data_IF_239937730484
#
_entry.id   IF_239937730484
#
_cell.length_a   1.000
_cell.length_b   1.000
_cell.length_c   1.000
_cell.angle_alpha   90.00
_cell.angle_beta   90.00
_cell.angle_gamma   90.00
#
_symmetry.space_group_name_H-M   'P 1'
#
loop_
_entity.id
_entity.type
_entity.pdbx_description
1 polymer ?
#
# COMPACT_ATOMS: atom_id res chain seq x y z
N UNK A 1 65.50 1.91 6.81
CA UNK A 1 66.01 2.95 6.11
C UNK A 1 64.50 3.42 4.95
N UNK A 2 63.70 3.85 4.73
CA UNK A 2 62.64 4.59 4.06
C UNK A 2 62.00 5.86 5.30
N UNK A 3 62.59 6.96 4.72
CA UNK A 3 62.07 8.36 5.60
C UNK A 3 61.11 8.69 4.47
N UNK A 4 59.87 8.58 5.33
CA UNK A 4 58.56 9.76 4.18
C UNK A 4 59.09 11.31 4.72
N UNK A 5 59.50 11.82 3.38
CA UNK A 5 59.59 13.02 4.38
C UNK A 5 58.01 13.96 4.13
N UNK A 6 57.64 14.82 5.10
CA UNK A 6 56.61 15.58 5.26
C UNK A 6 57.00 16.88 5.07
N UNK A 7 57.24 17.20 3.84
CA UNK A 7 57.53 18.97 3.80
C UNK A 7 57.10 19.03 2.06
N UNK A 8 55.39 19.89 2.09
CA UNK A 8 55.20 20.92 1.56
C UNK A 8 54.11 19.88 0.45
N UNK A 9 52.66 19.87 0.58
CA UNK A 9 51.43 19.55 -0.41
C UNK A 9 50.75 20.79 0.63
N UNK A 10 50.76 22.02 -0.29
CA UNK A 10 49.40 23.34 0.12
C UNK A 10 48.39 22.20 -0.16
N UNK A 11 47.10 22.02 0.55
CA UNK A 11 46.10 22.00 0.73
C UNK A 11 45.62 23.19 0.75
N UNK A 12 45.12 23.74 -0.21
CA UNK A 12 44.30 25.16 -0.95
C UNK A 12 43.20 24.41 -0.38
N UNK A 13 42.32 24.92 0.46
CA UNK A 13 41.04 24.59 1.14
C UNK A 13 40.73 25.76 0.52
N UNK A 14 39.59 25.38 -1.27
CA UNK A 14 38.99 25.86 -1.96
C UNK A 14 37.13 26.18 -1.62
N UNK A 15 37.14 26.21 0.02
CA UNK A 15 35.95 26.23 0.20
C UNK A 15 35.49 27.55 0.71
N UNK A 16 36.25 28.66 1.25
CA UNK A 16 36.12 30.13 1.36
C UNK A 16 36.61 30.83 0.36
N UNK A 17 36.34 31.26 -0.95
CA UNK A 17 36.26 32.12 -1.97
C UNK A 17 35.39 33.56 -1.24
N UNK A 18 35.54 34.31 -0.51
CA UNK A 18 34.44 35.44 -0.30
C UNK A 18 34.41 35.83 -1.90
N UNK A 19 32.37 35.91 -1.88
CA UNK A 19 32.24 36.43 -2.94
C UNK A 19 32.02 38.24 -2.69
N UNK A 20 32.64 39.39 -3.45
CA UNK A 20 32.54 39.89 -3.23
C UNK A 20 30.70 40.67 -3.54
N UNK A 21 30.17 41.30 -2.84
CA UNK A 21 28.80 41.23 -3.22
C UNK A 21 28.56 42.56 -4.20
N UNK A 22 29.31 42.78 -4.53
CA UNK A 22 29.13 44.09 -5.46
C UNK A 22 29.26 43.42 -7.20
N UNK A 23 29.79 41.76 -7.19
CA UNK A 23 29.80 41.62 -8.60
C UNK A 23 28.29 40.44 -9.13
N UNK A 24 27.61 40.53 -8.43
CA UNK A 24 26.75 39.67 -8.49
C UNK A 24 25.89 40.33 -9.62
N UNK A 25 26.12 39.70 -10.78
CA UNK A 25 25.17 40.25 -11.90
C UNK A 25 23.64 39.19 -11.18
N UNK A 26 22.44 40.14 -11.04
CA UNK A 26 21.70 39.41 -11.18
C UNK A 26 20.82 38.40 -11.63
N UNK A 27 21.33 36.76 -11.60
CA UNK A 27 21.03 35.42 -11.84
C UNK A 27 19.43 35.60 -12.99
N UNK A 28 18.44 36.60 -12.20
CA UNK A 28 17.29 36.09 -12.54
C UNK A 28 16.50 37.70 -13.53
N UNK A 29 16.19 37.98 -13.97
CA UNK A 29 15.76 39.40 -14.57
C UNK A 29 13.85 39.13 -14.62
N UNK A 30 13.15 39.53 -14.15
CA UNK A 30 12.04 38.76 -13.93
C UNK A 30 11.19 40.35 -14.15
N UNK A 31 10.42 40.55 -14.92
CA UNK A 31 9.11 41.66 -14.69
C UNK A 31 8.79 41.57 -12.88
N UNK A 32 8.36 42.67 -12.92
CA UNK A 32 7.66 43.17 -11.13
C UNK A 32 6.68 41.63 -10.95
N UNK A 33 6.55 41.04 -9.82
CA UNK A 33 5.58 40.54 -9.89
C UNK A 33 4.39 40.95 -9.53
N UNK A 34 3.27 41.51 -10.29
CA UNK A 34 2.32 41.66 -10.47
C UNK A 34 1.29 40.97 -9.65
N UNK A 35 1.35 41.13 -8.18
CA UNK A 35 0.07 40.24 -7.64
C UNK A 35 -1.20 40.49 -8.36
N UNK A 36 -1.24 39.21 -9.28
CA UNK A 36 -2.57 39.08 -10.44
C UNK A 36 -3.52 38.60 -9.19
N UNK A 37 -4.51 39.79 -8.47
CA UNK A 37 -5.46 38.86 -7.83
C UNK A 37 -6.13 38.07 -8.42
N UNK A 38 -5.97 36.89 -8.05
CA UNK A 38 -7.01 35.45 -8.12
C UNK A 38 -7.56 35.70 -6.53
N UNK A 39 -8.09 36.85 -6.52
CA UNK A 39 -9.08 36.81 -5.56
C UNK A 39 -10.76 36.62 -5.83
N UNK A 40 -10.51 35.19 -6.26
CA UNK A 40 -12.16 34.84 -6.35
C UNK A 40 -12.85 35.45 -7.14
N UNK A 41 -12.50 35.33 -8.69
CA UNK A 41 -14.01 35.27 -9.39
C UNK A 41 -14.69 34.56 -9.82
N UNK A 42 -15.50 34.10 -8.19
CA UNK A 42 -16.12 33.16 -8.32
C UNK A 42 -17.43 33.38 -9.69
N UNK A 43 -17.03 33.28 -10.65
CA UNK A 43 -17.93 33.33 -12.07
C UNK A 43 -19.08 32.44 -12.10
N UNK A 44 -20.29 33.13 -10.88
CA UNK A 44 -21.64 32.57 -11.10
C UNK A 44 -22.00 33.43 -12.23
N UNK A 45 -21.98 33.19 -13.70
CA UNK A 45 -22.63 33.47 -14.31
C UNK A 45 -24.12 33.13 -14.21
N UNK A 46 -24.66 34.26 -14.73
CA UNK A 46 -26.37 34.27 -14.08
C UNK A 46 -26.31 33.26 -15.21
N UNK A 47 -27.55 32.46 -15.16
CA UNK A 47 -27.80 31.01 -16.18
C UNK A 47 -29.35 32.25 -16.15
N UNK A 48 -29.26 33.28 -17.07
CA UNK A 48 -30.53 33.99 -17.15
C UNK A 48 -30.25 33.93 -19.04
N UNK A 49 -30.77 31.86 -19.26
CA UNK A 49 -31.14 31.76 -20.46
C UNK A 49 -32.53 31.48 -20.73
N UNK A 50 -33.17 32.31 -21.04
CA UNK A 50 -34.15 32.55 -20.67
C UNK A 50 -35.05 30.77 -21.90
N UNK A 51 -36.12 30.20 -21.16
CA UNK A 51 -36.70 29.13 -21.45
C UNK A 51 -35.38 27.49 -21.98
N UNK A 52 -35.49 27.12 -20.76
CA UNK A 52 -35.40 26.21 -20.14
C UNK A 52 -35.80 25.71 -19.02
N UNK A 53 -36.69 24.89 -18.87
CA UNK A 53 -37.62 24.92 -17.72
C UNK A 53 -36.52 24.22 -16.40
N UNK A 54 -35.77 24.91 -15.53
CA UNK A 54 -34.60 24.57 -14.80
C UNK A 54 -35.99 24.28 -13.24
N UNK A 55 -36.13 22.99 -13.63
CA UNK A 55 -36.30 22.28 -12.58
C UNK A 55 -34.97 21.70 -11.65
N UNK A 56 -35.36 22.34 -10.25
CA UNK A 56 -33.74 22.53 -9.21
C UNK A 56 -33.83 21.05 -8.76
N UNK A 57 -33.53 19.81 -9.08
CA UNK A 57 -32.97 18.71 -8.63
C UNK A 57 -33.68 18.55 -7.47
N UNK A 58 -34.67 17.72 -7.33
CA UNK A 58 -34.74 17.50 -6.18
C UNK A 58 -34.01 17.12 -5.13
N UNK A 59 -34.00 17.14 -3.65
CA UNK A 59 -33.02 16.83 -2.97
C UNK A 59 -33.17 15.28 -2.65
N UNK A 60 -31.80 14.66 -2.66
CA UNK A 60 -32.00 13.06 -3.38
C UNK A 60 -32.21 12.24 -1.57
N UNK A 61 -32.96 13.22 -1.01
CA UNK A 61 -33.05 12.59 0.58
C UNK A 61 -34.56 12.27 -0.20
N UNK A 62 -35.30 13.45 -0.18
CA UNK A 62 -36.85 13.48 -0.99
C UNK A 62 -36.86 12.15 -2.08
N UNK A 63 -36.20 12.35 -3.16
CA UNK A 63 -36.48 11.12 -4.08
C UNK A 63 -36.31 9.87 -3.71
N UNK A 64 -34.96 9.39 -2.94
CA UNK A 64 -34.73 8.45 -2.16
C UNK A 64 -36.27 7.67 -1.34
N UNK A 65 -36.85 8.63 -0.59
CA UNK A 65 -38.05 8.24 -0.19
C UNK A 65 -39.12 8.05 -0.83
N UNK A 66 -39.74 8.76 -2.26
CA UNK A 66 -40.11 8.14 -3.08
C UNK A 66 -40.15 6.97 -3.87
N UNK A 67 -38.72 6.90 -4.22
CA UNK A 67 -38.66 5.55 -4.82
C UNK A 67 -38.43 4.05 -4.24
N UNK A 68 -37.99 4.34 -2.57
CA UNK A 68 -38.60 3.35 -1.75
C UNK A 68 -39.60 2.61 -1.45
N UNK A 69 -40.72 3.85 -1.65
CA UNK A 69 -42.01 3.40 -1.70
C UNK A 69 -42.54 2.55 -3.26
N UNK A 70 -41.76 3.16 -4.42
CA UNK A 70 -42.26 2.25 -5.64
C UNK A 70 -41.64 1.17 -4.91
N UNK A 71 -42.64 0.06 -4.88
CA UNK A 71 -41.93 -1.18 -5.13
C UNK A 71 -42.37 -1.65 -6.14
N UNK A 72 -40.73 -2.03 -6.99
CA UNK A 72 -41.22 -2.71 -8.24
C UNK A 72 -41.05 -4.14 -7.87
N UNK A 73 -42.26 -5.01 -8.25
CA UNK A 73 -42.15 -6.64 -8.27
C UNK A 73 -41.20 -7.25 -8.81
N UNK A 74 -40.03 -7.47 -8.35
CA UNK A 74 -39.35 -8.39 -9.18
C UNK A 74 -40.05 -9.79 -9.16
N UNK A 75 -40.77 -10.12 -10.53
CA UNK A 75 -41.17 -11.03 -10.66
C UNK A 75 -39.69 -12.14 -11.14
N UNK A 76 -38.87 -12.30 -10.21
CA UNK A 76 -37.84 -13.34 -10.76
C UNK A 76 -39.15 -14.79 -11.07
N UNK A 77 -38.78 -16.00 -12.30
CA UNK A 77 -39.01 -16.74 -11.70
C UNK A 77 -38.43 -17.75 -11.01
N UNK A 78 -39.00 -18.46 -10.06
CA UNK A 78 -38.17 -19.55 -9.46
C UNK A 78 -37.81 -20.59 -10.66
N UNK A 79 -37.21 -21.17 -10.78
CA UNK A 79 -36.35 -22.52 -11.73
C UNK A 79 -35.65 -21.93 -12.72
N UNK A 80 -34.89 -22.15 -12.78
CA UNK A 80 -33.88 -22.28 -13.97
C UNK A 80 -32.81 -23.58 -13.35
N UNK A 81 -33.39 -24.75 -13.43
CA UNK A 81 -32.26 -25.76 -12.80
C UNK A 81 -31.17 -25.79 -14.07
N UNK A 82 -30.12 -25.83 -13.59
CA UNK A 82 -29.10 -25.94 -14.65
C UNK A 82 -29.02 -27.15 -14.56
N UNK A 83 -29.68 -27.87 -15.78
CA UNK A 83 -29.14 -29.22 -15.96
C UNK A 83 -27.72 -29.45 -16.59
N UNK A 84 -26.80 -30.11 -15.16
CA UNK A 84 -25.69 -30.28 -15.56
C UNK A 84 -25.76 -31.22 -16.98
N UNK A 85 -25.73 -30.84 -17.82
CA UNK A 85 -25.26 -32.20 -19.21
C UNK A 85 -23.81 -32.72 -18.99
N UNK A 86 -24.45 -33.98 -18.80
CA UNK A 86 -23.78 -35.38 -18.41
C UNK A 86 -22.06 -35.07 -19.17
N UNK A 87 -21.26 -34.85 -18.25
CA UNK A 87 -19.56 -35.09 -19.10
C UNK A 87 -18.89 -36.36 -18.77
N UNK A 88 -19.03 -37.02 -19.66
CA UNK A 88 -17.68 -38.31 -20.13
C UNK A 88 -17.21 -38.25 -19.16
N UNK A 89 -17.10 -39.38 -18.30
CA UNK A 89 -16.30 -39.99 -17.23
C UNK A 89 -14.76 -39.42 -16.93
N UNK A 90 -15.22 -38.24 -15.54
CA UNK A 90 -14.35 -38.01 -15.03
C UNK A 90 -13.65 -39.38 -13.88
N UNK A 91 -12.71 -40.09 -13.46
CA UNK A 91 -12.52 -40.71 -12.80
C UNK A 91 -13.40 -39.88 -11.35
N UNK A 92 -14.15 -40.85 -10.87
CA UNK A 92 -14.95 -40.36 -9.91
C UNK A 92 -14.01 -39.78 -8.74
N UNK A 93 -13.91 -39.03 -7.93
CA UNK A 93 -13.68 -39.01 -6.34
C UNK A 93 -14.09 -40.57 -5.17
N UNK A 94 -13.31 -40.76 -4.57
CA UNK A 94 -13.64 -41.93 -3.69
C UNK A 94 -14.72 -41.68 -2.97
N UNK A 95 -15.16 -40.36 -1.98
CA UNK A 95 -16.58 -40.27 -1.85
C UNK A 95 -17.25 -40.01 -2.54
N UNK A 96 -17.13 -39.85 -3.72
CA UNK A 96 -18.52 -39.64 -5.13
C UNK A 96 -19.11 -41.25 -5.31
N UNK A 97 -17.66 -41.97 -5.22
CA UNK A 97 -18.47 -43.46 -5.43
C UNK A 97 -18.51 -44.11 -4.56
N UNK A 98 -17.70 -43.97 -3.01
CA UNK A 98 -18.40 -44.13 -1.86
C UNK A 98 -20.21 -43.97 -1.35
N UNK A 99 -20.80 -42.55 -2.15
CA UNK A 99 -21.95 -42.18 -1.65
C UNK A 99 -22.67 -43.29 -2.91
N UNK A 100 -22.32 -43.31 -3.91
CA UNK A 100 -23.02 -44.09 -5.69
C UNK A 100 -23.10 -45.65 -5.29
N UNK A 101 -22.36 -46.12 -4.16
CA UNK A 101 -22.48 -47.39 -3.97
C UNK A 101 -23.56 -47.71 -2.72
N UNK A 102 -23.64 -46.69 -1.40
CA UNK A 102 -24.56 -46.82 -0.87
C UNK A 102 -26.14 -46.96 -1.53
N UNK A 103 -26.35 -45.60 -2.54
CA UNK A 103 -27.51 -45.16 -3.16
C UNK A 103 -27.57 -46.99 -3.81
N UNK A 104 -26.93 -46.87 -4.45
CA UNK A 104 -27.27 -48.15 -5.16
C UNK A 104 -27.63 -49.87 -4.19
N UNK A 105 -26.55 -49.62 -3.35
CA UNK A 105 -27.23 -50.86 -1.97
C UNK A 105 -28.77 -50.13 -1.73
N UNK A 106 -29.04 -48.93 -1.22
CA UNK A 106 -30.44 -48.33 -1.07
C UNK A 106 -31.54 -49.08 -1.95
N UNK A 107 -31.24 -49.25 -3.21
CA UNK A 107 -32.04 -49.19 -4.57
C UNK A 107 -32.33 -50.70 -4.49
N UNK A 108 -31.27 -51.85 -4.35
CA UNK A 108 -31.39 -53.13 -4.13
C UNK A 108 -31.84 -53.57 -3.39
N UNK A 109 -32.01 -52.86 -2.12
CA UNK A 109 -32.95 -52.41 -0.78
C UNK A 109 -33.85 -53.09 -0.81
N UNK A 110 -34.29 -51.85 -1.89
CA UNK A 110 -36.22 -51.23 -1.89
C UNK A 110 -36.65 -52.17 -3.00
N UNK A 111 -35.83 -53.08 -4.32
CA UNK A 111 -36.30 -54.21 -5.08
C UNK A 111 -36.59 -55.07 -3.90
N UNK A 112 -35.92 -55.49 -3.36
CA UNK A 112 -35.24 -57.19 -2.03
C UNK A 112 -36.92 -56.85 -1.56
N UNK A 113 -37.39 -55.68 -1.19
CA UNK A 113 -38.99 -55.97 0.26
C UNK A 113 -39.98 -56.31 -1.01
N UNK A 114 -39.98 -56.81 -2.66
CA UNK A 114 -40.84 -57.33 -3.62
C UNK A 114 -40.18 -58.73 -3.69
N UNK A 115 -38.75 -58.80 -2.90
CA UNK A 115 -38.68 -60.18 -3.78
C UNK A 115 -38.22 -61.79 -2.24
N UNK A 116 -38.80 -62.49 -1.79
CA UNK A 116 -38.19 -63.54 -0.47
C UNK A 116 -36.99 -64.08 -0.75
N UNK A 117 -36.13 -63.95 -1.85
CA UNK A 117 -34.54 -64.77 -1.49
C UNK A 117 -33.86 -64.42 -0.46
N UNK A 118 -33.78 -65.10 0.69
CA UNK A 118 -33.83 -65.40 1.81
C UNK A 118 -31.71 -65.59 1.78
N UNK A 119 -31.15 -65.88 0.43
CA UNK A 119 -29.82 -65.47 0.50
C UNK A 119 -29.28 -64.31 -0.21
N UNK A 120 -30.23 -63.90 -1.10
CA UNK A 120 -29.97 -62.45 -1.35
C UNK A 120 -29.37 -61.23 -0.07
N UNK A 121 -30.51 -61.49 0.57
CA UNK A 121 -31.02 -60.67 1.95
C UNK A 121 -29.16 -61.03 2.77
N UNK A 122 -28.86 -61.93 2.97
CA UNK A 122 -27.80 -61.91 3.58
C UNK A 122 -26.34 -61.53 2.77
N UNK A 123 -26.26 -61.57 1.54
CA UNK A 123 -25.44 -61.15 0.46
C UNK A 123 -25.24 -59.44 0.78
N UNK A 124 -26.48 -59.13 0.85
CA UNK A 124 -26.62 -57.05 0.95
C UNK A 124 -26.23 -57.01 2.25
N UNK A 125 -26.48 -57.71 3.31
CA UNK A 125 -26.41 -57.57 4.51
C UNK A 125 -24.52 -57.85 4.86
N UNK A 126 -23.99 -58.81 4.20
CA UNK A 126 -22.31 -58.55 4.04
C UNK A 126 -21.98 -57.36 3.71
N UNK A 127 -22.67 -56.86 2.32
CA UNK A 127 -21.89 -55.36 1.32
C UNK A 127 -22.32 -54.00 2.39
N UNK A 128 -23.33 -54.47 3.16
CA UNK A 128 -23.43 -53.26 3.52
C UNK A 128 -22.71 -52.78 4.93
N UNK A 129 -22.28 -54.05 5.86
CA UNK A 129 -21.31 -54.57 6.88
C UNK A 129 -20.02 -53.87 5.80
N UNK A 130 -19.56 -54.51 5.00
CA UNK A 130 -18.17 -54.67 4.05
C UNK A 130 -18.52 -52.56 3.81
N UNK A 131 -19.06 -51.89 3.36
CA UNK A 131 -19.16 -50.78 3.24
C UNK A 131 -19.33 -49.98 4.15
N UNK A 132 -19.71 -50.30 5.45
CA UNK A 132 -19.78 -49.28 7.01
C UNK A 132 -18.33 -49.34 7.02
N UNK A 133 -17.63 -50.62 6.57
CA UNK A 133 -16.20 -50.91 7.79
C UNK A 133 -15.15 -49.96 6.79
N UNK A 134 -15.45 -49.93 5.30
CA UNK A 134 -14.91 -49.20 4.52
C UNK A 134 -15.11 -47.64 4.76
N UNK A 135 -15.95 -47.07 5.17
CA UNK A 135 -16.66 -46.09 5.50
C UNK A 135 -15.58 -45.45 6.89
N UNK A 136 -15.75 -46.08 7.64
CA UNK A 136 -14.88 -46.01 8.71
C UNK A 136 -13.40 -46.16 9.03
N UNK A 137 -13.20 -46.98 7.77
CA UNK A 137 -11.60 -47.02 7.79
C UNK A 137 -11.17 -45.51 6.71
N UNK A 138 -12.09 -45.03 6.04
CA UNK A 138 -11.58 -44.05 5.39
C UNK A 138 -11.45 -42.43 6.48
N UNK A 139 -12.91 -42.46 6.86
CA UNK A 139 -12.78 -41.66 7.86
C UNK A 139 -11.17 -42.04 9.16
N UNK A 140 -10.87 -43.17 9.77
CA UNK A 140 -10.05 -42.88 10.36
C UNK A 140 -8.79 -42.67 9.95
N UNK A 141 -8.41 -42.92 8.71
CA UNK A 141 -7.21 -42.80 7.59
C UNK A 141 -7.59 -40.67 7.45
N UNK A 142 -8.44 -40.50 7.11
CA UNK A 142 -8.28 -38.87 7.25
C UNK A 142 -8.47 -38.21 8.61
N UNK A 143 -8.67 -38.76 9.68
CA UNK A 143 -8.67 -38.02 10.99
C UNK A 143 -6.76 -38.05 10.95
N UNK A 144 -6.39 -39.46 10.68
CA UNK A 144 -5.09 -39.62 11.46
C UNK A 144 -4.24 -38.67 10.80
N UNK A 145 -4.37 -38.38 9.17
CA UNK A 145 -3.34 -37.09 8.36
C UNK A 145 -3.96 -36.13 8.75
N UNK A 146 -5.53 -35.45 9.33
CA UNK A 146 -5.48 -34.28 9.87
C UNK A 146 -4.91 -34.45 11.30
N UNK A 147 -4.34 -35.30 11.99
CA UNK A 147 -3.59 -35.06 13.15
C UNK A 147 -2.29 -35.11 12.78
N UNK A 148 -1.55 -35.69 11.56
CA UNK A 148 -0.41 -35.74 11.20
C UNK A 148 -0.28 -34.44 10.67
N UNK A 149 -1.09 -33.48 9.65
CA UNK A 149 -0.97 -32.09 9.07
C UNK A 149 -1.23 -31.10 10.40
N UNK A 150 -1.86 -31.46 11.85
CA UNK A 150 -1.69 -30.38 13.14
C UNK A 150 -0.34 -30.79 13.82
N UNK A 151 0.36 -30.78 13.10
CA UNK A 151 2.09 -30.86 13.88
C UNK A 151 1.62 -29.09 14.45
N UNK A 152 2.42 -29.33 15.80
CA UNK A 152 2.49 -28.36 17.03
C UNK A 152 3.06 -27.14 16.48
N UNK A 153 2.49 -25.91 17.00
CA UNK A 153 2.41 -24.42 16.25
C UNK A 153 3.87 -24.27 16.93
N UNK A 154 4.94 -24.79 16.69
CA UNK A 154 6.27 -23.96 17.12
C UNK A 154 6.85 -23.91 16.05
N UNK A 155 6.54 -24.35 14.56
CA UNK A 155 7.62 -23.71 13.46
C UNK A 155 7.01 -23.72 11.85
N UNK A 156 5.36 -22.62 12.13
CA UNK A 156 5.12 -21.80 10.97
C UNK A 156 5.60 -20.33 11.23
N UNK A 157 6.25 -20.23 10.09
CA UNK A 157 6.49 -18.53 9.18
C UNK A 157 4.72 -17.95 9.68
N UNK A 158 4.47 -17.30 10.06
CA UNK A 158 3.47 -16.60 10.29
C UNK A 158 3.28 -15.44 9.51
N UNK A 159 2.60 -15.72 8.13
CA UNK A 159 2.32 -15.03 7.17
C UNK A 159 1.15 -14.11 8.31
N UNK A 160 1.32 -12.90 7.76
CA UNK A 160 0.42 -11.80 8.22
C UNK A 160 -0.57 -12.28 8.62
N UNK A 161 -1.50 -12.58 8.94
CA UNK A 161 -3.01 -12.83 8.73
C UNK A 161 -3.28 -11.06 9.10
N UNK A 162 -3.63 -10.91 8.14
CA UNK A 162 -4.44 -9.96 7.47
C UNK A 162 -5.89 -10.18 7.58
N UNK A 163 -6.47 -10.29 9.41
CA UNK A 163 -7.62 -10.12 9.97
C UNK A 163 -7.82 -9.11 10.12
N UNK A 164 -8.46 -8.13 8.79
CA UNK A 164 -9.31 -6.87 9.65
C UNK A 164 -10.38 -6.91 10.83
N UNK A 165 -9.81 -7.13 12.27
CA UNK A 165 -10.56 -7.37 13.14
C UNK A 165 -11.81 -6.28 13.12
N UNK A 166 -13.00 -6.94 13.00
CA UNK A 166 -14.34 -6.21 13.04
C UNK A 166 -14.49 -5.09 13.85
N UNK A 167 -13.62 -5.71 14.85
CA UNK A 167 -14.17 -4.99 16.05
C UNK A 167 -13.23 -3.02 16.05
N UNK A 168 -11.54 -3.61 15.02
CA UNK A 168 -10.60 -2.26 14.59
C UNK A 168 -11.13 -1.83 13.41
N UNK A 169 -11.78 -2.30 12.48
CA UNK A 169 -12.31 -1.45 11.47
C UNK A 169 -13.54 -0.80 12.21
N UNK A 170 -15.00 -1.00 13.26
CA UNK A 170 -15.77 -0.10 13.70
C UNK A 170 -15.15 0.59 14.52
N UNK A 171 -13.72 0.91 15.35
CA UNK A 171 -13.20 1.53 15.85
C UNK A 171 -12.72 2.79 14.81
N UNK A 172 -11.92 2.41 13.73
CA UNK A 172 -11.84 3.28 12.74
C UNK A 172 -12.73 4.47 12.29
N UNK A 173 -14.12 3.33 11.97
CA UNK A 173 -15.09 4.50 12.05
C UNK A 173 -15.95 4.75 12.65
N UNK A 174 -15.85 4.88 14.19
CA UNK A 174 -15.89 5.66 15.19
C UNK A 174 -15.40 6.99 15.27
N UNK A 175 -13.93 6.62 14.94
CA UNK A 175 -12.89 7.92 15.18
C UNK A 175 -13.15 8.48 13.63
N UNK A 176 -13.27 8.01 12.28
CA UNK A 176 -13.64 8.59 11.53
C UNK A 176 -15.01 9.57 11.46
N UNK A 177 -16.30 8.96 11.62
CA UNK A 177 -17.19 10.00 12.57
C UNK A 177 -17.29 10.89 13.42
N UNK A 178 -16.12 10.68 14.18
CA UNK A 178 -15.44 11.89 15.43
C UNK A 178 -14.69 13.24 14.58
N UNK A 179 -13.53 12.89 13.85
CA UNK A 179 -13.00 13.73 12.86
C UNK A 179 -14.02 14.40 12.09
N UNK A 180 -14.72 13.90 11.39
CA UNK A 180 -15.72 14.12 10.40
C UNK A 180 -16.26 15.62 11.06
N UNK A 181 -17.09 15.04 12.33
CA UNK A 181 -17.63 16.39 13.24
C UNK A 181 -17.01 17.12 13.80
N UNK A 182 -15.38 16.80 13.94
CA UNK A 182 -14.71 17.81 14.70
C UNK A 182 -13.99 18.67 13.25
N UNK A 183 -14.18 18.20 11.56
CA UNK A 183 -13.95 19.07 10.28
C UNK A 183 -15.17 19.78 9.98
N UNK A 184 -16.67 19.25 10.57
CA UNK A 184 -17.85 19.84 10.42
C UNK A 184 -17.90 21.67 11.19
N UNK A 185 -17.03 21.36 12.29
CA UNK A 185 -17.23 22.20 13.47
C UNK A 185 -16.21 23.70 13.11
N UNK A 186 -14.32 23.01 12.65
CA UNK A 186 -13.20 23.86 13.05
C UNK A 186 -12.87 23.39 11.40
N UNK A 187 -13.11 22.62 10.44
CA UNK A 187 -12.57 22.73 9.30
C UNK A 187 -12.46 23.92 8.39
N UNK A 188 -11.77 24.34 7.33
CA UNK A 188 -11.61 25.72 6.86
C UNK A 188 -12.77 26.03 6.13
N UNK A 189 -13.35 26.73 6.42
CA UNK A 189 -14.40 27.78 5.47
C UNK A 189 -14.01 28.55 4.86
N UNK A 190 -12.66 28.75 4.14
CA UNK A 190 -11.68 29.80 3.18
C UNK A 190 -10.49 29.46 3.14
N UNK A 191 -10.20 30.48 2.45
CA UNK A 191 -8.44 30.31 2.02
C UNK A 191 -7.80 31.20 3.64
N UNK A 192 -7.52 31.14 4.53
CA UNK A 192 -7.46 31.86 6.05
C UNK A 192 -6.34 30.98 6.59
N UNK A 193 -5.03 31.11 6.22
CA UNK A 193 -4.02 30.15 6.71
C UNK A 193 -3.83 30.16 7.91
N UNK A 194 -4.31 30.94 8.49
CA UNK A 194 -4.20 31.79 10.18
C UNK A 194 -4.90 29.91 11.13
N UNK A 195 -4.07 29.86 11.86
CA UNK A 195 -4.42 28.87 12.96
C UNK A 195 -5.94 29.33 14.15
N UNK A 196 -6.27 29.01 14.65
CA UNK A 196 -7.78 28.89 15.13
C UNK A 196 -7.51 29.88 16.64
N UNK A 197 -6.07 29.69 17.08
CA UNK A 197 -5.77 29.92 18.41
C UNK A 197 -5.21 31.70 17.87
N UNK A 198 -4.66 31.65 17.09
CA UNK A 198 -4.20 33.26 16.47
C UNK A 198 -5.50 33.90 16.43
N UNK A 199 -6.62 33.40 15.54
CA UNK A 199 -7.41 34.20 15.45
C UNK A 199 -8.35 34.43 16.89
N UNK A 200 -8.56 33.65 17.38
CA UNK A 200 -9.14 33.81 19.16
C UNK A 200 -8.13 34.81 19.49
N UNK A 201 -7.05 34.69 19.98
CA UNK A 201 -6.17 35.79 20.35
C UNK A 201 -6.19 37.09 19.86
N UNK A 202 -6.39 37.33 18.47
CA UNK A 202 -7.15 38.56 17.93
C UNK A 202 -7.91 39.07 18.03
N UNK A 203 -8.79 38.31 18.33
CA UNK A 203 -10.42 38.58 18.79
C UNK A 203 -10.37 39.01 20.56
N UNK A 204 -9.31 38.27 21.14
CA UNK A 204 -9.10 38.43 22.42
C UNK A 204 -8.80 40.02 22.54
N UNK A 205 -7.78 40.12 22.02
CA UNK A 205 -6.87 41.50 21.67
C UNK A 205 -7.60 42.40 21.48
N UNK A 206 -8.83 42.48 20.56
CA UNK A 206 -9.57 43.29 19.83
C UNK A 206 -10.52 43.92 21.09
N UNK A 207 -11.33 42.44 21.48
CA UNK A 207 -12.49 42.78 23.05
C UNK A 207 -11.62 43.43 23.95
N UNK A 208 -10.51 42.84 24.22
CA UNK A 208 -9.77 43.52 25.25
C UNK A 208 -9.47 45.29 25.39
N UNK A 209 -9.14 45.32 23.61
CA UNK A 209 -8.85 46.47 23.27
C UNK A 209 -10.06 47.73 22.92
N UNK A 210 -11.65 46.68 23.20
CA UNK A 210 -12.58 47.63 23.27
C UNK A 210 -13.04 48.06 24.54
N UNK A 211 -12.78 47.39 25.05
CA UNK A 211 -13.19 47.08 26.83
C UNK A 211 -12.05 47.89 27.29
N UNK A 212 -10.97 47.99 27.17
CA UNK A 212 -10.43 49.09 27.85
C UNK A 212 -10.12 50.50 27.21
N UNK A 213 -10.89 51.27 27.61
CA UNK A 213 -10.61 52.60 27.27
C UNK A 213 -10.51 53.24 26.13
N UNK A 214 -11.96 53.66 25.40
CA UNK A 214 -12.07 54.65 24.11
C UNK A 214 -11.21 55.67 24.32
N UNK A 215 -10.86 56.24 25.83
CA UNK A 215 -9.98 57.68 25.87
C UNK A 215 -8.60 57.27 25.61
N UNK A 216 -8.11 56.01 26.10
CA UNK A 216 -6.56 55.39 25.92
C UNK A 216 -6.40 55.49 24.50
N UNK A 217 -7.46 54.56 23.60
CA UNK A 217 -6.99 54.61 22.16
C UNK A 217 -7.28 56.27 21.39
N UNK A 218 -7.97 57.27 21.90
CA UNK A 218 -7.83 58.03 21.38
C UNK A 218 -6.67 59.01 21.72
N UNK A 219 -5.99 59.17 22.92
CA UNK A 219 -4.68 59.53 23.21
C UNK A 219 -3.89 58.87 22.45
N UNK A 220 -4.18 57.45 22.33
CA UNK A 220 -2.80 56.86 21.21
C UNK A 220 -2.97 57.16 19.90
N UNK A 221 -4.11 57.46 19.35
CA UNK A 221 -4.24 57.70 18.01
C UNK A 221 -3.94 59.70 17.84
N UNK A 222 -4.18 60.48 18.46
CA UNK A 222 -3.55 61.56 18.59
C UNK A 222 -2.13 61.80 18.55
N UNK A 223 -1.27 60.79 20.27
CA UNK A 223 -0.01 60.63 20.24
C UNK A 223 0.64 60.18 18.72
N UNK A 224 -0.01 59.14 17.80
CA UNK A 224 0.31 58.40 16.92
C UNK A 224 0.54 59.69 15.60
N UNK A 225 -0.69 59.98 15.10
CA UNK A 225 -0.52 61.25 14.74
C UNK A 225 0.43 62.44 14.89
N UNK A 226 0.88 62.60 16.10
CA UNK A 226 1.55 63.51 16.87
C UNK A 226 2.96 63.39 16.49
N UNK A 227 3.05 61.86 16.32
CA UNK A 227 4.50 61.11 15.86
C UNK A 227 4.75 61.04 14.58
N UNK A 228 3.79 60.87 13.95
CA UNK A 228 3.89 60.88 11.97
C UNK A 228 4.00 62.42 11.48
N UNK A 229 3.17 63.28 12.20
CA UNK A 229 3.91 64.24 12.16
C UNK A 229 5.11 64.93 12.58
N UNK A 230 5.41 64.49 13.55
CA UNK A 230 7.55 64.94 14.29
C UNK A 230 8.26 64.02 13.24
N UNK A 231 7.66 62.98 12.54
CA UNK A 231 8.71 62.50 11.60
C UNK A 231 8.53 62.91 10.14
N UNK A 232 7.42 63.21 9.59
CA UNK A 232 7.55 63.90 8.63
C UNK A 232 7.84 65.46 8.29
N UNK A 233 7.96 65.79 9.31
CA UNK A 233 8.60 67.34 9.84
C UNK A 233 10.22 67.16 10.49
N UNK A 234 10.81 66.05 10.57
CA UNK A 234 12.28 65.24 10.49
C UNK A 234 12.66 65.10 9.30
N UNK A 235 14.01 65.81 9.62
CA UNK A 235 14.80 66.30 8.23
C UNK A 235 14.86 64.81 7.78
N UNK A 236 14.82 63.54 8.21
CA UNK A 236 14.16 62.16 7.54
C UNK A 236 13.74 61.86 6.87
N UNK A 237 12.33 62.13 7.21
CA UNK A 237 11.22 62.58 6.16
C UNK A 237 11.09 63.33 5.05
N UNK A 238 11.81 64.49 5.42
CA UNK A 238 12.15 65.65 4.02
C UNK A 238 13.01 65.00 3.11
N UNK A 239 14.12 64.46 3.68
CA UNK A 239 15.42 63.78 3.16
C UNK A 239 14.40 62.82 1.93
N UNK A 240 13.75 62.00 2.51
CA UNK A 240 13.36 60.40 2.08
C UNK A 240 12.54 60.86 1.04
N UNK A 241 11.78 61.50 0.91
CA UNK A 241 10.99 62.23 -0.16
C UNK A 241 12.09 62.51 -0.96
N UNK A 242 13.53 62.90 -1.06
CA UNK A 242 14.08 64.17 -1.91
C UNK A 242 14.81 63.37 -2.84
N UNK A 243 15.81 62.34 -2.39
CA UNK A 243 17.13 61.23 -2.78
C UNK A 243 16.46 60.18 -2.01
N UNK A 244 16.43 59.24 -3.18
CA UNK A 244 16.14 57.66 -3.34
C UNK A 244 17.41 56.83 -2.91
N UNK A 245 18.23 57.26 -3.53
CA UNK A 245 19.70 56.60 -3.76
C UNK A 245 20.45 57.24 -2.44
N UNK A 246 20.27 58.67 -1.33
CA UNK A 246 20.70 58.96 -0.64
C UNK A 246 20.36 58.05 0.32
N UNK A 247 19.22 57.39 0.79
CA UNK A 247 18.38 56.90 1.85
C UNK A 247 19.58 55.33 1.70
N UNK A 248 19.17 54.87 0.49
CA UNK A 248 20.29 53.56 0.41
C UNK A 248 21.62 53.91 0.68
N UNK A 249 22.26 54.53 0.12
CA UNK A 249 23.99 54.80 0.96
C UNK A 249 23.74 54.90 1.98
N UNK A 250 22.94 55.93 2.84
CA UNK A 250 22.75 55.58 4.49
C UNK A 250 22.56 54.62 4.90
N UNK A 251 21.45 53.84 4.57
CA UNK A 251 21.33 52.51 5.06
C UNK A 251 22.10 51.46 5.27
N UNK A 252 23.19 51.22 3.89
CA UNK A 252 23.64 49.99 3.48
C UNK A 252 24.96 50.71 4.13
N UNK A 253 25.70 51.95 4.52
CA UNK A 253 26.64 52.44 5.40
C UNK A 253 26.45 52.32 7.04
N UNK A 254 24.79 52.46 7.21
CA UNK A 254 24.24 51.77 8.41
C UNK A 254 24.10 50.83 8.69
N UNK A 255 25.14 49.61 8.09
CA UNK A 255 25.00 48.37 8.81
C UNK A 255 24.90 48.40 10.10
N UNK A 256 24.17 48.73 11.13
CA UNK A 256 24.26 48.11 12.42
C UNK A 256 24.03 47.10 12.90
N UNK A 257 24.70 46.78 13.76
CA UNK A 257 24.46 45.04 14.60
C UNK A 257 22.87 44.75 14.13
N UNK A 258 22.03 45.73 14.79
CA UNK A 258 20.39 46.05 14.40
C UNK A 258 19.84 45.68 13.28
N UNK A 259 20.30 45.81 12.23
CA UNK A 259 20.32 45.50 10.63
C UNK A 259 20.68 43.93 10.46
N UNK A 260 21.15 43.56 10.71
CA UNK A 260 22.15 41.82 10.75
C UNK A 260 21.44 41.19 11.61
N UNK A 261 21.10 41.65 12.98
CA UNK A 261 20.12 41.04 13.90
C UNK A 261 18.50 41.09 12.98
N UNK A 262 17.92 42.27 12.81
CA UNK A 262 16.94 42.10 11.75
C UNK A 262 16.98 40.99 10.48
N UNK A 263 18.04 40.85 9.76
CA UNK A 263 17.70 39.94 8.26
C UNK A 263 18.00 38.72 9.10
N UNK A 264 18.74 38.36 10.26
CA UNK A 264 18.60 37.24 11.36
C UNK A 264 17.13 36.59 11.78
N UNK A 265 16.43 37.92 11.83
CA UNK A 265 14.98 37.84 12.47
C UNK A 265 14.08 37.36 11.20
N UNK A 266 14.67 37.86 9.79
CA UNK A 266 13.38 37.59 8.62
C UNK A 266 13.73 35.96 8.55
N UNK A 267 15.05 35.67 8.60
CA UNK A 267 15.26 33.93 8.34
C UNK A 267 14.50 32.90 9.72
N UNK A 268 14.67 33.42 11.20
CA UNK A 268 13.96 32.83 11.96
C UNK A 268 12.63 31.99 11.96
N UNK A 269 11.75 33.12 11.13
CA UNK A 269 10.52 32.42 10.82
C UNK A 269 10.50 31.10 10.54
N UNK A 270 11.07 31.09 8.58
CA UNK A 270 11.54 29.99 8.52
C UNK A 270 11.81 28.83 9.20
N UNK A 271 12.94 29.41 9.76
CA UNK A 271 13.78 27.88 10.85
C UNK A 271 12.42 27.56 11.75
N UNK A 272 11.86 28.73 12.71
CA UNK A 272 10.31 28.23 13.52
C UNK A 272 9.30 26.89 12.57
N UNK A 273 9.05 27.73 11.18
CA UNK A 273 8.44 26.59 10.60
C UNK A 273 9.18 25.02 10.28
N UNK A 274 10.36 25.06 10.15
CA UNK A 274 11.31 24.25 9.52
C UNK A 274 11.44 23.50 10.49
N UNK A 275 11.86 23.35 11.80
CA UNK A 275 12.67 23.64 12.88
C UNK A 275 11.30 21.77 13.54
N UNK A 276 10.17 21.99 13.47
CA UNK A 276 9.00 20.92 13.79
C UNK A 276 9.16 19.79 12.97
N UNK A 277 9.82 20.45 11.33
CA UNK A 277 9.28 19.05 10.70
C UNK A 277 10.76 18.79 10.56
N UNK A 278 11.52 19.06 10.63
CA UNK A 278 13.28 18.58 10.75
C UNK A 278 13.57 16.91 11.30
N UNK A 279 13.21 16.84 12.62
CA UNK A 279 13.30 15.63 13.56
C UNK A 279 12.58 14.23 12.64
N UNK A 280 11.09 15.00 11.91
CA UNK A 280 10.02 14.03 11.40
C UNK A 280 11.18 13.48 9.98
N UNK A 281 11.58 14.40 9.47
CA UNK A 281 12.45 14.68 8.12
C UNK A 281 13.52 13.58 8.33
N UNK A 282 14.03 13.48 9.49
CA UNK A 282 15.22 12.54 9.67
C UNK A 282 15.35 11.49 9.97
N UNK A 283 14.21 11.22 10.47
CA UNK A 283 13.18 9.90 11.30
C UNK A 283 12.86 9.07 9.63
N UNK A 284 12.55 9.55 8.84
CA UNK A 284 12.00 9.14 7.53
C UNK A 284 13.24 9.07 6.59
N UNK A 285 14.31 9.94 6.92
CA UNK A 285 15.39 9.39 5.73
C UNK A 285 16.12 8.25 6.31
N UNK A 286 15.76 8.01 8.26
CA UNK A 286 16.75 6.55 8.55
C UNK A 286 15.58 5.40 8.37
N UNK A 287 14.01 5.61 8.54
CA UNK A 287 13.57 4.75 7.67
C UNK A 287 13.68 4.10 6.79
N UNK A 288 13.85 5.07 5.51
CA UNK A 288 14.28 5.33 4.25
C UNK A 288 15.47 4.03 3.74
N UNK A 289 16.54 4.76 4.81
CA UNK A 289 17.72 4.09 4.98
C UNK A 289 17.52 2.23 5.41
N UNK A 290 16.76 1.89 6.46
CA UNK A 290 16.70 0.42 6.84
C UNK A 290 15.86 -0.26 6.33
N UNK A 291 14.64 0.71 5.01
CA UNK A 291 14.07 -0.16 3.68
C UNK A 291 14.77 -0.17 2.94
N UNK A 292 15.74 0.44 2.86
CA UNK A 292 17.03 0.20 1.35
C UNK A 292 18.14 -0.97 2.21
N UNK A 293 18.39 -1.34 3.14
CA UNK A 293 19.59 -2.13 3.86
C UNK A 293 18.50 -3.18 3.72
N UNK A 294 17.12 -3.44 3.42
CA UNK A 294 16.42 -4.85 3.82
C UNK A 294 16.30 -5.03 2.20
N UNK A 295 16.09 -4.09 1.37
CA UNK A 295 16.12 -4.41 0.07
C UNK A 295 17.60 -4.94 -0.70
N UNK A 296 18.42 -4.64 0.04
CA UNK A 296 19.84 -5.10 -0.48
C UNK A 296 20.09 -6.45 0.02
N UNK A 297 19.61 -6.71 1.04
CA UNK A 297 19.74 -8.11 1.90
C UNK A 297 18.76 -9.22 1.07
N UNK A 298 17.26 -8.65 0.49
CA UNK A 298 16.26 -9.29 -0.22
C UNK A 298 16.64 -9.60 -1.89
N UNK A 299 17.57 -8.86 -2.44
CA UNK A 299 18.43 -8.94 -3.35
C UNK A 299 19.75 -10.08 -3.35
N UNK A 300 20.32 -9.80 -2.42
CA UNK A 300 21.44 -10.81 -2.11
C UNK A 300 20.30 -11.91 -2.03
N UNK A 301 19.69 -12.42 -0.94
CA UNK A 301 18.53 -13.58 -1.16
C UNK A 301 18.10 -14.13 -2.55
N UNK A 302 17.68 -13.13 -3.09
CA UNK A 302 16.85 -13.42 -4.84
C UNK A 302 18.05 -13.96 -5.38
N UNK A 303 19.50 -13.36 -5.14
CA UNK A 303 21.01 -13.60 -6.19
C UNK A 303 21.32 -15.30 -5.41
N UNK A 304 21.36 -15.98 -4.08
CA UNK A 304 21.75 -16.64 -4.05
C UNK A 304 20.45 -17.53 -4.10
N UNK A 305 19.75 -17.71 -4.42
CA UNK A 305 18.33 -18.28 -4.86
C UNK A 305 18.38 -18.72 -6.16
N UNK A 306 18.56 -17.74 -6.56
CA UNK A 306 18.91 -17.83 -8.36
C UNK A 306 20.29 -18.58 -9.04
N UNK A 307 21.05 -18.78 -8.13
CA UNK A 307 22.16 -19.59 -8.15
C UNK A 307 22.14 -20.79 -7.49
N UNK A 308 20.89 -21.38 -6.86
CA UNK A 308 20.65 -22.66 -6.26
C UNK A 308 19.94 -23.01 -7.15
N UNK A 309 18.99 -22.44 -8.20
CA UNK A 309 18.08 -22.87 -9.02
C UNK A 309 19.23 -23.36 -10.32
N UNK A 310 20.38 -22.50 -11.00
CA UNK A 310 21.30 -22.33 -11.72
C UNK A 310 22.02 -24.09 -11.73
N UNK A 311 22.53 -24.50 -9.76
CA UNK A 311 22.79 -25.47 -9.80
C UNK A 311 22.21 -26.90 -9.40
N UNK A 312 20.75 -26.52 -8.90
CA UNK A 312 19.84 -27.96 -9.58
C UNK A 312 19.59 -28.33 -10.79
N UNK A 313 19.82 -27.08 -11.69
CA UNK A 313 19.33 -27.68 -13.50
C UNK A 313 20.32 -28.22 -13.72
N UNK A 314 21.73 -27.74 -13.15
CA UNK A 314 23.17 -28.53 -13.44
C UNK A 314 23.35 -29.91 -13.18
N UNK A 315 22.55 -30.30 -12.24
CA UNK A 315 22.17 -31.34 -11.32
C UNK A 315 20.78 -32.21 -12.46
N UNK A 316 19.74 -31.53 -12.66
CA UNK A 316 19.18 -32.41 -13.83
C UNK A 316 20.02 -32.62 -14.42
N UNK A 317 20.42 -32.21 -15.09
CA UNK A 317 21.13 -32.28 -16.45
C UNK A 317 21.65 -33.54 -16.41
N UNK A 318 22.34 -33.86 -14.99
CA UNK A 318 23.97 -34.79 -14.83
C UNK A 318 22.45 -36.18 -14.67
N UNK A 319 21.80 -35.83 -14.05
CA UNK A 319 20.50 -37.39 -13.77
C UNK A 319 19.98 -37.60 -14.93
N UNK A 320 19.71 -36.68 -15.84
CA UNK A 320 19.27 -36.57 -17.08
C UNK A 320 20.62 -37.74 -18.23
N UNK A 321 21.54 -37.25 -18.18
CA UNK A 321 22.86 -37.83 -18.50
C UNK A 321 23.53 -39.23 -18.04
N UNK A 322 23.02 -39.50 -16.99
CA UNK A 322 23.12 -41.49 -16.37
C UNK A 322 22.03 -41.63 -16.30
N UNK A 323 20.40 -41.55 -16.62
CA UNK A 323 19.30 -42.28 -16.89
C UNK A 323 19.46 -42.85 -18.30
N UNK A 324 19.90 -41.82 -19.37
CA UNK A 324 20.42 -41.62 -21.11
C UNK A 324 21.20 -43.36 -20.51
N UNK A 325 22.53 -42.99 -20.20
CA UNK A 325 23.70 -44.14 -19.96
C UNK A 325 22.93 -45.69 -19.01
N UNK A 326 21.75 -45.53 -18.80
CA UNK A 326 21.61 -46.64 -17.96
C UNK A 326 20.41 -47.35 -18.78
N UNK A 327 19.88 -46.14 -19.17
CA UNK A 327 18.84 -46.68 -20.79
C UNK A 327 19.82 -47.96 -22.21
N UNK A 328 20.96 -46.80 -22.24
CA UNK A 328 21.59 -47.62 -23.50
C UNK A 328 22.27 -49.00 -22.66
N UNK A 329 22.74 -48.99 -21.35
CA UNK A 329 23.39 -50.53 -20.81
C UNK A 329 22.19 -51.12 -21.12
N UNK A 330 21.14 -50.86 -20.58
CA UNK A 330 19.73 -52.09 -20.89
C UNK A 330 19.71 -52.52 -21.61
N UNK A 331 19.22 -51.41 -23.18
CA UNK A 331 19.82 -51.88 -24.04
C UNK A 331 20.73 -52.80 -24.53
N UNK A 332 21.83 -52.68 -24.02
CA UNK A 332 22.92 -53.59 -24.60
C UNK A 332 22.53 -54.76 -23.86
N UNK A 333 22.18 -54.86 -22.36
CA UNK A 333 22.12 -56.33 -21.70
C UNK A 333 20.83 -57.14 -22.24
N UNK A 334 19.57 -56.28 -22.97
CA UNK A 334 18.90 -57.27 -23.69
C UNK A 334 19.37 -57.73 -24.89
N UNK A 335 19.88 -57.58 -25.50
CA UNK A 335 20.52 -57.24 -26.63
C UNK A 335 21.22 -58.93 -26.16
N UNK A 336 22.24 -58.85 -25.30
CA UNK A 336 23.31 -59.67 -25.20
C UNK A 336 22.50 -61.11 -24.57
N UNK A 337 21.25 -60.68 -23.47
CA UNK A 337 20.18 -62.01 -23.29
C UNK A 337 19.41 -62.41 -24.39
N UNK A 338 19.38 -61.69 -25.47
CA UNK A 338 18.68 -62.37 -26.81
C UNK A 338 19.53 -63.12 -27.22
N UNK A 339 20.97 -62.48 -27.74
CA UNK A 339 22.38 -63.87 -28.05
C UNK A 339 22.48 -64.75 -27.55
N UNK A 340 22.33 -64.70 -25.90
CA UNK A 340 22.59 -65.50 -24.95
C UNK A 340 21.29 -66.97 -25.12
N UNK A 341 20.04 -65.77 -25.05
CA UNK A 341 19.13 -66.96 -25.15
C UNK A 341 19.22 -67.93 -26.51
N UNK A 342 18.93 -67.33 -27.92
CA UNK A 342 19.44 -67.82 -29.08
C UNK A 342 20.54 -68.76 -29.10
N UNK A 343 21.84 -68.58 -28.72
CA UNK A 343 23.30 -69.47 -28.35
C UNK A 343 22.00 -70.84 -27.25
N UNK A 344 21.80 -70.90 -26.69
CA UNK A 344 21.41 -71.57 -25.43
C UNK A 344 20.35 -72.90 -26.19
N UNK A 345 19.28 -72.34 -27.10
CA UNK A 345 18.15 -72.62 -28.08
C UNK A 345 18.91 -73.48 -29.20
N UNK A 346 19.91 -72.87 -29.97
CA UNK A 346 20.22 -73.79 -30.45
C UNK A 346 21.42 -74.86 -30.23
N UNK A 347 22.09 -74.66 -28.78
CA UNK A 347 22.40 -75.72 -28.10
C UNK A 347 21.69 -76.88 -27.44
N UNK A 348 20.71 -76.61 -27.07
CA UNK A 348 19.22 -77.67 -26.63
C UNK A 348 18.77 -77.93 -27.90
N UNK A 349 18.82 -77.57 -29.25
CA UNK A 349 18.29 -78.25 -30.60
C UNK A 349 19.29 -79.33 -30.71
N UNK A 350 21.06 -79.01 -30.67
CA UNK A 350 21.95 -80.25 -31.13
C UNK A 350 22.06 -81.11 -30.07
N UNK A 351 21.59 -81.09 -29.10
CA UNK A 351 21.50 -81.89 -27.77
C UNK A 351 19.80 -83.33 -28.24
N UNK A 352 18.96 -82.78 -28.41
CA UNK A 352 17.49 -82.84 -28.89
C UNK A 352 18.04 -83.54 -30.06
N UNK A 353 18.61 -83.57 -31.18
CA UNK A 353 19.25 -84.28 -32.14
C UNK A 353 20.28 -85.08 -31.96
N UNK A 354 20.82 -85.40 -30.95
CA UNK A 354 21.72 -86.11 -30.63
C UNK A 354 21.02 -88.01 -29.81
N UNK A 355 20.18 -87.70 -29.63
CA UNK A 355 18.88 -88.58 -28.98
C UNK A 355 18.04 -88.99 -29.54
#
# INVERSE_FOLDING_TARGET
MEVIDLSSEDLVDDSSQYVDPSRIERQVFESHPMRSMIKGTSGKQHTDYHKINSQKIPNTISTRARLEKCQIEQRIPDRVIFDVVSKKEAPESIEQRLSRIKNELDEIRSMQDHAEDSKTFQELQYVEELHSKLLLASQSRLSDLRKQFNLEPDTSIVLPRITLDSSDAQKLLTLDQKIFELERIVGPRGDDDRSLMTKLESLFRQVNLLNNDKDTLAQFQEKLNEINKSYEDSLIGRRSKVDSKLYDVMCDKMTSHEMKVNELYKYHHLLEAYGPIFPELLHRIKEISEISDHISETYELAKTLNNSISDLQVQANKWEAILERLEDKLDLQALEMEKNAKYVDEKLKSLDTQR
#
